data_IF_995985129261
#
_entry.id   IF_995985129261
#
_cell.length_a   1.000
_cell.length_b   1.000
_cell.length_c   1.000
_cell.angle_alpha   90.00
_cell.angle_beta   90.00
_cell.angle_gamma   90.00
#
_symmetry.space_group_name_H-M   'P 1'
#
loop_
_entity.id
_entity.type
_entity.pdbx_description
1 polymer ?
2 non-polymer ?
3 non-polymer ?
4 non-polymer ?
5 water ?
#
# COMPACT_ATOMS: atom_id res chain seq x y z
N UNK A 1 13.46 0.91 9.93
CA UNK A 1 12.53 -0.17 9.45
C UNK A 1 11.26 -0.18 10.27
N UNK A 2 10.25 -0.90 9.78
CA UNK A 2 9.03 -1.15 10.54
C UNK A 2 8.76 -2.65 10.55
N UNK A 3 7.98 -3.09 11.53
CA UNK A 3 7.72 -4.52 11.71
C UNK A 3 6.26 -4.78 12.07
N UNK A 4 5.79 -5.97 11.71
CA UNK A 4 4.47 -6.43 12.13
C UNK A 4 4.46 -7.94 12.28
N UNK A 5 3.92 -8.40 13.41
CA UNK A 5 3.87 -9.81 13.73
C UNK A 5 2.41 -10.28 13.81
N UNK A 6 2.06 -11.27 13.00
CA UNK A 6 0.71 -11.81 12.98
C UNK A 6 0.42 -12.65 14.22
N UNK A 7 1.45 -13.22 14.82
CA UNK A 7 1.28 -13.99 16.05
C UNK A 7 0.85 -13.05 17.17
N UNK A 8 -0.36 -13.26 17.68
CA UNK A 8 -0.93 -12.43 18.73
C UNK A 8 -1.47 -11.10 18.25
N UNK A 9 -1.55 -10.91 16.93
CA UNK A 9 -2.00 -9.65 16.36
C UNK A 9 -3.47 -9.40 16.68
N UNK A 10 -3.80 -8.13 16.92
CA UNK A 10 -5.20 -7.70 17.08
C UNK A 10 -5.35 -6.30 16.46
N UNK A 11 -6.58 -5.76 16.41
CA UNK A 11 -6.78 -4.45 15.80
C UNK A 11 -5.82 -3.37 16.31
N UNK A 12 -5.50 -3.41 17.59
CA UNK A 12 -4.57 -2.45 18.19
C UNK A 12 -3.15 -2.57 17.61
N UNK A 13 -2.58 -3.77 17.65
CA UNK A 13 -1.20 -3.96 17.18
C UNK A 13 -1.07 -3.72 15.68
N UNK A 14 -2.12 -4.04 14.93
CA UNK A 14 -2.14 -3.70 13.51
C UNK A 14 -2.14 -2.18 13.33
N UNK A 15 -2.96 -1.48 14.12
CA UNK A 15 -2.99 -0.02 14.10
C UNK A 15 -1.66 0.61 14.43
N UNK A 16 -0.94 0.04 15.39
CA UNK A 16 0.41 0.50 15.72
C UNK A 16 1.35 0.34 14.53
N UNK A 17 1.23 -0.79 13.83
CA UNK A 17 2.05 -1.03 12.64
C UNK A 17 1.76 -0.01 11.54
N UNK A 18 0.49 0.24 11.25
CA UNK A 18 0.12 1.20 10.21
C UNK A 18 0.58 2.61 10.61
N UNK A 19 0.50 2.94 11.90
CA UNK A 19 1.05 4.19 12.41
C UNK A 19 2.56 4.25 12.19
N UNK A 20 3.26 3.18 12.54
CA UNK A 20 4.72 3.09 12.32
C UNK A 20 5.05 3.28 10.84
N UNK A 21 4.30 2.62 9.97
CA UNK A 21 4.52 2.70 8.53
C UNK A 21 4.38 4.15 8.03
N UNK A 22 3.28 4.80 8.37
CA UNK A 22 3.07 6.21 8.04
C UNK A 22 4.24 7.08 8.54
N UNK A 23 4.62 6.89 9.81
CA UNK A 23 5.66 7.71 10.43
C UNK A 23 7.05 7.49 9.85
N UNK A 24 7.26 6.36 9.18
CA UNK A 24 8.53 6.05 8.54
C UNK A 24 8.66 6.71 7.15
N UNK A 25 7.57 7.27 6.63
CA UNK A 25 7.60 7.94 5.34
C UNK A 25 7.94 9.41 5.54
N UNK A 26 9.03 9.89 4.93
CA UNK A 26 9.47 11.26 5.15
C UNK A 26 8.62 12.28 4.40
N UNK A 27 8.50 13.46 5.00
CA UNK A 27 7.82 14.59 4.40
C UNK A 27 8.36 15.87 5.04
N UNK A 28 8.38 16.96 4.29
CA UNK A 28 8.79 18.26 4.84
C UNK A 28 7.63 19.25 4.91
N UNK A 29 6.52 18.90 4.26
CA UNK A 29 5.38 19.78 4.11
C UNK A 29 4.10 18.98 4.34
N UNK A 30 3.10 19.61 4.95
CA UNK A 30 1.74 19.08 4.95
C UNK A 30 0.88 19.99 4.08
N UNK A 31 -0.06 19.38 3.39
CA UNK A 31 -1.01 20.11 2.56
C UNK A 31 -2.39 19.81 3.12
N UNK A 32 -3.09 20.86 3.56
CA UNK A 32 -4.33 20.73 4.32
C UNK A 32 -4.18 19.71 5.45
N UNK A 33 -3.04 19.82 6.14
CA UNK A 33 -2.72 19.00 7.30
C UNK A 33 -2.44 17.52 7.01
N UNK A 34 -2.29 17.17 5.72
CA UNK A 34 -1.94 15.80 5.32
C UNK A 34 -0.48 15.79 4.87
N UNK A 35 0.33 14.88 5.41
CA UNK A 35 1.72 14.73 4.98
C UNK A 35 1.86 14.61 3.46
N UNK A 36 2.71 15.43 2.87
CA UNK A 36 2.99 15.40 1.45
C UNK A 36 4.26 14.60 1.19
N UNK A 37 4.15 13.47 0.52
CA UNK A 37 5.31 12.64 0.23
C UNK A 37 6.29 13.41 -0.66
N UNK A 38 7.56 13.10 -0.52
CA UNK A 38 8.62 13.86 -1.19
C UNK A 38 8.62 13.61 -2.69
N UNK A 39 9.08 14.60 -3.49
CA UNK A 39 9.17 14.42 -4.94
C UNK A 39 10.11 13.29 -5.32
N UNK A 40 11.25 13.20 -4.63
CA UNK A 40 12.19 12.10 -4.82
C UNK A 40 13.14 11.97 -3.63
N UNK A 41 13.76 10.81 -3.53
CA UNK A 41 14.80 10.53 -2.56
C UNK A 41 15.89 9.76 -3.31
N UNK A 42 17.15 10.14 -3.07
CA UNK A 42 18.28 9.54 -3.78
C UNK A 42 18.86 8.37 -3.00
N UNK A 43 19.24 7.32 -3.71
CA UNK A 43 19.95 6.19 -3.11
C UNK A 43 19.07 5.30 -2.27
N UNK A 44 19.70 4.65 -1.29
CA UNK A 44 19.04 3.63 -0.46
C UNK A 44 17.98 4.21 0.48
N UNK A 45 18.10 5.50 0.81
CA UNK A 45 17.13 6.19 1.65
C UNK A 45 15.73 6.20 1.05
N UNK A 46 15.64 5.93 -0.25
CA UNK A 46 14.37 5.83 -0.95
C UNK A 46 13.49 4.65 -0.49
N UNK A 47 14.10 3.63 0.11
CA UNK A 47 13.37 2.38 0.39
C UNK A 47 13.21 2.07 1.87
N UNK A 48 11.96 1.91 2.29
CA UNK A 48 11.61 1.46 3.63
C UNK A 48 11.51 -0.06 3.63
N UNK A 49 12.08 -0.69 4.64
CA UNK A 49 11.96 -2.13 4.84
C UNK A 49 10.88 -2.44 5.87
N UNK A 50 9.91 -3.26 5.48
CA UNK A 50 8.88 -3.76 6.39
C UNK A 50 9.17 -5.23 6.69
N UNK A 51 9.38 -5.54 7.96
CA UNK A 51 9.57 -6.92 8.39
C UNK A 51 8.23 -7.47 8.84
N UNK A 52 7.72 -8.43 8.08
CA UNK A 52 6.42 -9.04 8.36
C UNK A 52 6.62 -10.49 8.75
N UNK A 53 5.98 -10.90 9.84
CA UNK A 53 6.11 -12.26 10.35
C UNK A 53 4.76 -12.92 10.35
N UNK A 54 4.68 -14.12 9.77
CA UNK A 54 3.44 -14.87 9.79
C UNK A 54 3.21 -15.44 11.19
N UNK A 55 2.06 -16.08 11.37
CA UNK A 55 1.70 -16.61 12.68
C UNK A 55 2.78 -17.53 13.28
N UNK A 56 3.42 -18.33 12.43
CA UNK A 56 4.48 -19.26 12.89
C UNK A 56 5.83 -18.59 13.10
N UNK A 57 5.92 -17.29 12.85
CA UNK A 57 7.16 -16.54 13.08
C UNK A 57 8.13 -16.54 11.91
N UNK A 58 7.72 -17.09 10.78
CA UNK A 58 8.51 -16.98 9.55
C UNK A 58 8.34 -15.57 9.01
N UNK A 59 9.34 -15.07 8.31
CA UNK A 59 9.38 -13.66 7.95
C UNK A 59 9.77 -13.39 6.50
N UNK A 60 9.17 -12.33 5.95
CA UNK A 60 9.68 -11.70 4.74
C UNK A 60 9.98 -10.24 5.06
N UNK A 61 10.87 -9.64 4.27
CA UNK A 61 11.13 -8.21 4.35
C UNK A 61 10.72 -7.58 3.04
N UNK A 62 9.85 -6.59 3.12
CA UNK A 62 9.27 -5.94 1.94
C UNK A 62 9.86 -4.54 1.78
N UNK A 63 10.33 -4.25 0.58
CA UNK A 63 10.92 -2.94 0.27
C UNK A 63 9.86 -2.02 -0.33
N UNK A 64 9.67 -0.86 0.30
CA UNK A 64 8.65 0.11 -0.08
C UNK A 64 9.30 1.44 -0.48
N UNK A 65 8.96 1.93 -1.66
CA UNK A 65 9.40 3.25 -2.11
C UNK A 65 8.67 4.32 -1.29
N UNK A 66 9.44 5.12 -0.56
CA UNK A 66 8.86 6.07 0.40
C UNK A 66 8.23 7.30 -0.26
N UNK A 67 8.46 7.49 -1.56
CA UNK A 67 7.88 8.62 -2.29
C UNK A 67 6.45 8.34 -2.76
N UNK A 68 6.09 7.06 -2.94
CA UNK A 68 4.76 6.70 -3.43
C UNK A 68 4.08 5.52 -2.70
N UNK A 69 4.76 4.94 -1.71
CA UNK A 69 4.31 3.75 -0.96
C UNK A 69 4.13 2.51 -1.85
N UNK A 70 4.84 2.45 -2.98
CA UNK A 70 4.78 1.30 -3.88
C UNK A 70 5.71 0.22 -3.36
N UNK A 71 5.23 -1.01 -3.34
CA UNK A 71 6.08 -2.15 -3.01
C UNK A 71 6.95 -2.47 -4.23
N UNK A 72 8.26 -2.53 -4.02
CA UNK A 72 9.21 -2.79 -5.10
C UNK A 72 9.54 -4.28 -5.20
N UNK A 73 9.62 -4.93 -4.06
CA UNK A 73 10.04 -6.31 -3.99
C UNK A 73 10.13 -6.75 -2.55
N UNK A 74 10.62 -7.96 -2.34
CA UNK A 74 10.72 -8.51 -1.00
C UNK A 74 11.81 -9.57 -0.95
N UNK A 75 12.25 -9.85 0.27
CA UNK A 75 13.24 -10.88 0.53
C UNK A 75 12.59 -12.00 1.33
N UNK A 76 12.74 -13.23 0.84
CA UNK A 76 12.26 -14.40 1.57
C UNK A 76 13.42 -15.38 1.73
N UNK A 77 13.85 -15.57 2.98
CA UNK A 77 15.08 -16.30 3.33
C UNK A 77 16.32 -15.75 2.58
N UNK A 78 16.78 -16.43 1.53
CA UNK A 78 17.99 -15.99 0.82
C UNK A 78 17.71 -15.66 -0.65
N UNK A 79 16.43 -15.48 -0.98
CA UNK A 79 16.03 -15.13 -2.33
C UNK A 79 15.28 -13.80 -2.30
N UNK A 80 15.71 -12.87 -3.15
CA UNK A 80 14.98 -11.62 -3.33
C UNK A 80 14.09 -11.72 -4.56
N UNK A 81 12.98 -11.00 -4.51
CA UNK A 81 11.98 -10.99 -5.58
C UNK A 81 11.61 -9.54 -5.85
N UNK A 82 11.65 -9.13 -7.11
CA UNK A 82 11.30 -7.77 -7.52
C UNK A 82 10.31 -7.81 -8.66
N UNK A 83 9.43 -6.81 -8.71
CA UNK A 83 8.52 -6.66 -9.84
C UNK A 83 9.28 -6.40 -11.13
N UNK A 84 8.69 -6.80 -12.25
CA UNK A 84 9.26 -6.58 -13.56
C UNK A 84 8.91 -5.17 -14.01
N UNK A 85 9.59 -4.19 -13.44
CA UNK A 85 9.41 -2.78 -13.79
C UNK A 85 10.66 -1.98 -13.45
N UNK A 86 10.93 -0.87 -14.15
CA UNK A 86 12.18 -0.14 -13.93
C UNK A 86 12.41 0.36 -12.49
N UNK A 87 11.35 0.84 -11.84
CA UNK A 87 11.45 1.29 -10.45
C UNK A 87 11.95 0.18 -9.52
N UNK A 88 11.50 -1.05 -9.75
CA UNK A 88 11.93 -2.18 -8.92
C UNK A 88 13.34 -2.64 -9.26
N UNK A 89 13.69 -2.61 -10.56
CA UNK A 89 15.05 -2.94 -10.98
C UNK A 89 16.02 -1.95 -10.35
N UNK A 90 15.66 -0.66 -10.35
CA UNK A 90 16.44 0.36 -9.66
C UNK A 90 16.57 0.04 -8.18
N UNK A 91 15.45 -0.27 -7.52
CA UNK A 91 15.46 -0.65 -6.10
C UNK A 91 16.38 -1.84 -5.82
N UNK A 92 16.44 -2.79 -6.76
CA UNK A 92 17.29 -3.97 -6.60
C UNK A 92 18.79 -3.64 -6.55
N UNK A 93 19.15 -2.42 -6.93
CA UNK A 93 20.52 -1.94 -6.81
C UNK A 93 20.85 -1.58 -5.35
N UNK A 94 19.82 -1.39 -4.52
CA UNK A 94 20.02 -0.90 -3.16
C UNK A 94 19.60 -1.82 -2.02
N UNK A 95 18.56 -2.64 -2.23
CA UNK A 95 18.03 -3.48 -1.15
C UNK A 95 18.20 -4.98 -1.45
N UNK A 96 18.37 -5.76 -0.40
CA UNK A 96 18.47 -7.23 -0.48
C UNK A 96 19.64 -7.72 -1.33
N UNK A 97 20.71 -6.93 -1.40
CA UNK A 97 21.86 -7.26 -2.23
C UNK A 97 22.61 -8.51 -1.76
N UNK A 98 22.49 -8.84 -0.47
CA UNK A 98 23.12 -10.04 0.08
C UNK A 98 22.33 -11.33 -0.19
N UNK A 99 21.15 -11.22 -0.80
CA UNK A 99 20.40 -12.41 -1.21
C UNK A 99 21.26 -13.27 -2.11
N UNK A 100 21.17 -14.59 -1.95
CA UNK A 100 21.98 -15.51 -2.74
C UNK A 100 21.55 -15.54 -4.20
N UNK A 101 20.26 -15.29 -4.46
CA UNK A 101 19.78 -15.12 -5.83
C UNK A 101 18.68 -14.07 -5.90
N UNK A 102 18.50 -13.50 -7.08
CA UNK A 102 17.44 -12.54 -7.32
C UNK A 102 16.53 -13.05 -8.41
N UNK A 103 15.24 -13.11 -8.11
CA UNK A 103 14.23 -13.46 -9.09
C UNK A 103 13.42 -12.21 -9.43
N UNK A 104 13.27 -11.95 -10.72
CA UNK A 104 12.35 -10.94 -11.18
C UNK A 104 11.01 -11.61 -11.45
N UNK A 105 9.98 -11.14 -10.77
CA UNK A 105 8.63 -11.68 -10.94
C UNK A 105 8.17 -11.44 -12.37
N UNK A 106 7.30 -12.32 -12.90
CA UNK A 106 6.85 -12.19 -14.30
C UNK A 106 5.69 -11.21 -14.49
N UNK A 107 5.66 -10.15 -13.68
CA UNK A 107 4.69 -9.07 -13.82
C UNK A 107 5.18 -7.83 -13.09
N UNK A 108 4.65 -6.68 -13.48
CA UNK A 108 4.85 -5.44 -12.74
C UNK A 108 3.91 -5.40 -11.54
N UNK A 109 4.06 -4.38 -10.69
CA UNK A 109 3.36 -4.32 -9.42
C UNK A 109 1.99 -3.66 -9.45
N UNK A 110 1.55 -3.24 -10.63
CA UNK A 110 0.29 -2.52 -10.72
C UNK A 110 -0.92 -3.47 -10.69
N UNK A 111 -2.01 -2.99 -10.10
CA UNK A 111 -3.20 -3.81 -9.82
C UNK A 111 -3.70 -4.59 -11.04
N UNK A 112 -3.76 -3.93 -12.20
CA UNK A 112 -4.20 -4.59 -13.44
C UNK A 112 -3.39 -5.84 -13.74
N UNK A 113 -2.06 -5.70 -13.74
CA UNK A 113 -1.18 -6.82 -14.09
C UNK A 113 -1.21 -7.92 -13.04
N UNK A 114 -1.25 -7.53 -11.77
CA UNK A 114 -1.35 -8.51 -10.67
C UNK A 114 -2.64 -9.31 -10.75
N UNK A 115 -3.75 -8.63 -11.02
CA UNK A 115 -5.06 -9.27 -11.15
C UNK A 115 -5.09 -10.28 -12.30
N UNK A 116 -4.47 -9.92 -13.42
CA UNK A 116 -4.36 -10.84 -14.56
C UNK A 116 -3.53 -12.06 -14.21
N UNK A 117 -2.38 -11.84 -13.56
CA UNK A 117 -1.53 -12.94 -13.11
C UNK A 117 -2.24 -13.82 -12.09
N UNK A 118 -2.99 -13.19 -11.19
CA UNK A 118 -3.71 -13.92 -10.15
C UNK A 118 -4.94 -14.66 -10.69
N UNK A 119 -5.47 -14.20 -11.82
CA UNK A 119 -6.65 -14.81 -12.42
C UNK A 119 -7.96 -14.35 -11.79
N UNK A 120 -7.92 -13.24 -11.05
CA UNK A 120 -9.13 -12.69 -10.46
C UNK A 120 -8.94 -11.22 -10.07
N UNK A 121 -10.03 -10.44 -10.15
CA UNK A 121 -9.96 -9.07 -9.65
C UNK A 121 -9.94 -9.08 -8.14
N UNK A 122 -9.35 -8.06 -7.54
CA UNK A 122 -9.26 -8.04 -6.08
C UNK A 122 -10.61 -7.76 -5.41
N UNK A 123 -11.62 -7.40 -6.20
CA UNK A 123 -13.02 -7.43 -5.73
C UNK A 123 -13.40 -8.79 -5.15
N UNK A 124 -12.76 -9.84 -5.65
CA UNK A 124 -13.11 -11.21 -5.30
C UNK A 124 -12.10 -11.86 -4.36
N UNK A 125 -11.07 -11.11 -3.96
CA UNK A 125 -10.02 -11.65 -3.08
C UNK A 125 -10.24 -11.13 -1.66
N UNK A 126 -10.55 -12.04 -0.72
CA UNK A 126 -10.69 -11.60 0.67
C UNK A 126 -9.39 -11.01 1.22
N UNK A 127 -9.54 -9.98 2.03
CA UNK A 127 -8.40 -9.38 2.73
C UNK A 127 -8.73 -9.34 4.22
N UNK A 128 -7.71 -9.07 5.02
CA UNK A 128 -7.82 -9.15 6.46
C UNK A 128 -6.49 -9.62 7.02
N UNK A 129 -6.41 -9.76 8.34
CA UNK A 129 -5.18 -10.21 8.96
C UNK A 129 -4.89 -11.69 8.69
N UNK A 130 -5.94 -12.55 8.69
CA UNK A 130 -5.69 -13.94 8.27
C UNK A 130 -5.15 -14.03 6.83
N UNK A 131 -5.72 -13.25 5.92
CA UNK A 131 -5.27 -13.24 4.53
C UNK A 131 -3.81 -12.78 4.45
N UNK A 132 -3.42 -11.83 5.30
CA UNK A 132 -2.04 -11.34 5.32
C UNK A 132 -1.09 -12.44 5.79
N UNK A 133 -1.50 -13.17 6.83
CA UNK A 133 -0.75 -14.34 7.28
C UNK A 133 -0.52 -15.33 6.13
N UNK A 134 -1.57 -15.61 5.36
CA UNK A 134 -1.49 -16.47 4.17
C UNK A 134 -0.52 -15.90 3.14
N UNK A 135 -0.61 -14.60 2.90
CA UNK A 135 0.19 -13.93 1.88
C UNK A 135 1.68 -14.09 2.20
N UNK A 136 2.04 -13.83 3.45
CA UNK A 136 3.42 -13.94 3.89
C UNK A 136 3.89 -15.37 3.64
N UNK A 137 3.09 -16.34 4.07
CA UNK A 137 3.42 -17.74 3.92
C UNK A 137 3.62 -18.13 2.46
N UNK A 138 2.73 -17.65 1.59
CA UNK A 138 2.83 -17.90 0.16
C UNK A 138 4.13 -17.36 -0.42
N UNK A 139 4.49 -16.15 -0.02
CA UNK A 139 5.65 -15.48 -0.57
C UNK A 139 6.97 -16.09 -0.10
N UNK A 140 6.92 -16.91 0.95
CA UNK A 140 8.12 -17.62 1.43
C UNK A 140 8.71 -18.58 0.41
N UNK A 141 7.85 -19.16 -0.44
CA UNK A 141 8.32 -20.07 -1.48
C UNK A 141 7.73 -19.70 -2.83
N UNK A 142 8.61 -19.56 -3.81
CA UNK A 142 8.26 -18.99 -5.08
C UNK A 142 7.16 -19.76 -5.80
N UNK A 143 6.11 -19.04 -6.16
CA UNK A 143 5.02 -19.54 -6.98
C UNK A 143 4.37 -18.28 -7.55
N UNK A 144 4.67 -17.95 -8.80
CA UNK A 144 4.33 -16.62 -9.34
C UNK A 144 2.83 -16.35 -9.42
N UNK A 145 2.04 -17.38 -9.74
CA UNK A 145 0.58 -17.22 -9.79
C UNK A 145 0.02 -16.98 -8.39
N UNK A 146 0.42 -17.81 -7.43
CA UNK A 146 -0.02 -17.62 -6.04
C UNK A 146 0.51 -16.31 -5.47
N UNK A 147 1.74 -15.93 -5.83
CA UNK A 147 2.34 -14.70 -5.34
C UNK A 147 1.57 -13.46 -5.77
N UNK A 148 1.01 -13.47 -6.98
CA UNK A 148 0.24 -12.33 -7.46
C UNK A 148 -0.94 -12.02 -6.53
N UNK A 149 -1.66 -13.07 -6.13
CA UNK A 149 -2.76 -12.95 -5.19
C UNK A 149 -2.30 -12.49 -3.82
N UNK A 150 -1.19 -13.06 -3.34
CA UNK A 150 -0.62 -12.68 -2.06
C UNK A 150 -0.20 -11.20 -2.05
N UNK A 151 0.37 -10.75 -3.17
CA UNK A 151 0.84 -9.39 -3.28
C UNK A 151 -0.34 -8.39 -3.31
N UNK A 152 -1.44 -8.78 -3.95
CA UNK A 152 -2.66 -7.97 -3.91
C UNK A 152 -3.16 -7.80 -2.48
N UNK A 153 -3.10 -8.87 -1.69
CA UNK A 153 -3.47 -8.80 -0.28
C UNK A 153 -2.48 -7.94 0.48
N UNK A 154 -1.19 -8.17 0.23
CA UNK A 154 -0.13 -7.45 0.94
C UNK A 154 -0.18 -5.95 0.70
N UNK A 155 -0.35 -5.56 -0.56
CA UNK A 155 -0.39 -4.14 -0.94
C UNK A 155 -1.54 -3.44 -0.23
N UNK A 156 -2.70 -4.09 -0.20
CA UNK A 156 -3.89 -3.49 0.38
C UNK A 156 -3.86 -3.40 1.90
N UNK A 157 -3.26 -4.39 2.55
CA UNK A 157 -3.22 -4.45 4.00
C UNK A 157 -2.04 -3.66 4.60
N UNK A 158 -1.15 -3.17 3.75
CA UNK A 158 -0.04 -2.35 4.20
C UNK A 158 -0.16 -0.95 3.59
N UNK A 159 0.27 -0.80 2.34
CA UNK A 159 0.30 0.50 1.67
C UNK A 159 -1.05 1.21 1.67
N UNK A 160 -2.10 0.53 1.25
CA UNK A 160 -3.40 1.18 1.10
C UNK A 160 -3.98 1.59 2.45
N UNK A 161 -3.76 0.76 3.47
CA UNK A 161 -4.15 1.10 4.84
C UNK A 161 -3.36 2.30 5.38
N UNK A 162 -2.09 2.39 5.04
CA UNK A 162 -1.29 3.56 5.41
C UNK A 162 -1.87 4.83 4.76
N UNK A 163 -2.31 4.71 3.51
CA UNK A 163 -2.83 5.87 2.77
C UNK A 163 -4.20 6.37 3.23
N UNK A 164 -5.05 5.45 3.68
CA UNK A 164 -6.43 5.77 4.02
C UNK A 164 -6.83 5.15 5.35
N UNK A 165 -7.25 6.00 6.29
CA UNK A 165 -7.70 5.52 7.60
C UNK A 165 -8.89 4.57 7.47
N UNK A 166 -9.77 4.84 6.51
CA UNK A 166 -10.92 3.97 6.26
C UNK A 166 -10.46 2.53 5.95
N UNK A 167 -9.41 2.40 5.15
CA UNK A 167 -8.92 1.07 4.76
C UNK A 167 -8.26 0.37 5.93
N UNK A 168 -7.47 1.11 6.70
CA UNK A 168 -6.93 0.61 7.97
C UNK A 168 -8.05 0.03 8.83
N UNK A 169 -9.11 0.82 9.01
CA UNK A 169 -10.29 0.40 9.77
C UNK A 169 -10.96 -0.85 9.20
N UNK A 170 -11.05 -0.93 7.88
CA UNK A 170 -11.61 -2.12 7.23
C UNK A 170 -10.81 -3.37 7.56
N UNK A 171 -9.48 -3.25 7.59
CA UNK A 171 -8.60 -4.38 7.92
C UNK A 171 -8.74 -4.74 9.40
N UNK A 172 -8.83 -3.72 10.25
CA UNK A 172 -9.05 -3.94 11.68
C UNK A 172 -10.36 -4.70 11.93
N UNK A 173 -11.37 -4.42 11.13
CA UNK A 173 -12.63 -5.17 11.17
C UNK A 173 -12.48 -6.61 10.71
N UNK A 174 -11.44 -6.88 9.92
CA UNK A 174 -11.13 -8.20 9.41
C UNK A 174 -9.95 -8.83 10.13
N UNK A 175 -9.82 -8.56 11.43
CA UNK A 175 -8.70 -9.06 12.22
C UNK A 175 -8.70 -10.57 12.36
N UNK A 176 -9.89 -11.17 12.42
CA UNK A 176 -10.02 -12.63 12.64
C UNK A 176 -10.92 -13.31 11.61
N UNK A 177 -11.36 -12.56 10.60
CA UNK A 177 -12.18 -13.08 9.52
C UNK A 177 -11.94 -12.23 8.28
N UNK A 178 -11.47 -12.87 7.21
CA UNK A 178 -11.25 -12.17 5.95
C UNK A 178 -12.58 -11.84 5.30
N UNK A 179 -12.58 -10.77 4.51
CA UNK A 179 -13.72 -10.42 3.69
C UNK A 179 -13.23 -9.61 2.51
N UNK A 180 -13.84 -9.81 1.35
CA UNK A 180 -13.48 -9.01 0.18
C UNK A 180 -13.61 -7.54 0.54
N UNK A 181 -12.76 -6.69 -0.05
CA UNK A 181 -12.82 -5.26 0.22
C UNK A 181 -14.16 -4.66 -0.20
N UNK A 182 -14.63 -3.65 0.54
CA UNK A 182 -15.80 -2.90 0.13
C UNK A 182 -15.52 -2.16 -1.18
N UNK A 183 -16.58 -1.81 -1.91
CA UNK A 183 -16.43 -1.02 -3.13
C UNK A 183 -15.77 0.33 -2.83
N UNK A 184 -16.07 0.88 -1.66
CA UNK A 184 -15.45 2.13 -1.22
C UNK A 184 -13.93 1.97 -1.10
N UNK A 185 -13.51 0.84 -0.55
CA UNK A 185 -12.08 0.52 -0.45
C UNK A 185 -11.42 0.51 -1.82
N UNK A 186 -12.02 -0.24 -2.75
CA UNK A 186 -11.53 -0.31 -4.13
C UNK A 186 -11.44 1.10 -4.72
N UNK A 187 -12.51 1.88 -4.52
CA UNK A 187 -12.60 3.24 -5.05
C UNK A 187 -11.47 4.13 -4.54
N UNK A 188 -11.22 4.08 -3.23
CA UNK A 188 -10.17 4.88 -2.62
C UNK A 188 -8.79 4.51 -3.16
N UNK A 189 -8.55 3.20 -3.30
CA UNK A 189 -7.29 2.71 -3.87
C UNK A 189 -7.08 3.29 -5.26
N UNK A 190 -8.11 3.18 -6.09
CA UNK A 190 -8.04 3.66 -7.46
C UNK A 190 -7.91 5.19 -7.55
N UNK A 191 -8.34 5.91 -6.52
CA UNK A 191 -8.41 7.38 -6.58
C UNK A 191 -7.29 8.10 -5.82
N UNK A 192 -6.33 7.35 -5.27
CA UNK A 192 -5.32 7.95 -4.41
C UNK A 192 -4.50 9.01 -5.15
N UNK A 193 -4.05 8.68 -6.36
CA UNK A 193 -3.32 9.62 -7.19
C UNK A 193 -4.16 10.85 -7.53
N UNK A 194 -5.39 10.61 -7.99
CA UNK A 194 -6.32 11.69 -8.33
C UNK A 194 -6.60 12.61 -7.15
N UNK A 195 -6.90 12.02 -6.00
CA UNK A 195 -7.16 12.77 -4.77
C UNK A 195 -5.94 13.57 -4.33
N UNK A 196 -4.79 12.91 -4.33
CA UNK A 196 -3.53 13.56 -3.96
C UNK A 196 -3.30 14.80 -4.83
N UNK A 197 -3.51 14.64 -6.14
CA UNK A 197 -3.34 15.74 -7.08
C UNK A 197 -4.30 16.89 -6.80
N UNK A 198 -5.58 16.56 -6.64
CA UNK A 198 -6.62 17.59 -6.46
C UNK A 198 -6.52 18.33 -5.14
N UNK A 199 -6.09 17.65 -4.09
CA UNK A 199 -5.84 18.28 -2.79
C UNK A 199 -4.70 19.29 -2.93
N UNK A 200 -3.65 18.93 -3.67
CA UNK A 200 -2.57 19.86 -3.96
C UNK A 200 -3.01 21.01 -4.89
N UNK A 201 -3.80 20.72 -5.91
CA UNK A 201 -4.32 21.76 -6.81
C UNK A 201 -5.25 22.74 -6.10
N UNK A 202 -5.89 22.26 -5.03
CA UNK A 202 -6.78 23.09 -4.22
C UNK A 202 -6.06 24.21 -3.46
N UNK A 203 -4.75 24.07 -3.25
CA UNK A 203 -3.96 25.03 -2.45
C UNK A 203 -4.10 26.45 -2.96
N UNK A 204 -3.97 26.63 -4.28
CA UNK A 204 -4.11 27.95 -4.90
C UNK A 204 -5.47 28.20 -5.52
N UNK A 205 -6.46 27.41 -5.11
CA UNK A 205 -7.79 27.47 -5.70
C UNK A 205 -8.86 27.50 -4.59
N UNK A 206 -8.52 28.15 -3.47
CA UNK A 206 -9.43 28.32 -2.34
C UNK A 206 -10.00 27.00 -1.79
N UNK A 207 -9.19 25.95 -1.85
CA UNK A 207 -9.62 24.64 -1.35
C UNK A 207 -10.53 23.86 -2.27
N UNK A 208 -10.77 24.38 -3.48
CA UNK A 208 -11.65 23.75 -4.46
C UNK A 208 -10.84 22.88 -5.41
N UNK A 209 -11.31 21.66 -5.67
CA UNK A 209 -10.68 20.77 -6.65
C UNK A 209 -10.86 21.37 -8.06
N UNK A 210 -9.81 21.33 -8.86
CA UNK A 210 -9.90 21.73 -10.27
C UNK A 210 -10.79 20.76 -11.05
N UNK A 211 -10.73 19.49 -10.67
CA UNK A 211 -11.55 18.45 -11.28
C UNK A 211 -12.11 17.56 -10.16
N UNK A 212 -13.44 17.36 -10.12
CA UNK A 212 -14.01 16.54 -9.05
C UNK A 212 -13.52 15.10 -9.10
N UNK A 213 -13.47 14.46 -7.95
CA UNK A 213 -13.11 13.05 -7.85
C UNK A 213 -14.35 12.26 -7.49
N UNK A 214 -14.68 11.26 -8.31
CA UNK A 214 -15.85 10.43 -8.04
C UNK A 214 -15.44 9.22 -7.21
N UNK A 215 -16.08 9.06 -6.05
CA UNK A 215 -15.84 7.93 -5.17
C UNK A 215 -17.12 7.15 -4.92
N UNK A 216 -16.97 5.89 -4.52
CA UNK A 216 -18.07 5.11 -3.97
C UNK A 216 -17.96 5.19 -2.45
N UNK A 217 -19.06 5.53 -1.78
CA UNK A 217 -19.05 5.69 -0.32
C UNK A 217 -19.38 4.37 0.42
N UNK A 218 -19.37 4.43 1.75
CA UNK A 218 -19.65 3.27 2.61
C UNK A 218 -20.94 2.53 2.27
N UNK A 219 -21.95 3.25 1.82
CA UNK A 219 -23.23 2.62 1.53
C UNK A 219 -23.29 2.07 0.14
N UNK A 220 -22.23 2.25 -0.61
CA UNK A 220 -22.19 1.79 -1.99
C UNK A 220 -22.67 2.83 -2.98
N UNK A 221 -22.80 4.08 -2.52
CA UNK A 221 -23.30 5.17 -3.36
C UNK A 221 -22.15 5.98 -3.96
N UNK A 222 -22.22 6.20 -5.27
CA UNK A 222 -21.19 6.94 -6.00
C UNK A 222 -21.39 8.44 -5.82
N UNK A 223 -20.35 9.11 -5.31
CA UNK A 223 -20.41 10.53 -4.93
C UNK A 223 -19.24 11.33 -5.49
N UNK A 224 -19.46 12.64 -5.66
CA UNK A 224 -18.43 13.54 -6.15
C UNK A 224 -17.75 14.28 -5.00
N UNK A 225 -16.42 14.26 -4.99
CA UNK A 225 -15.64 15.05 -4.04
C UNK A 225 -15.16 16.30 -4.80
N UNK A 226 -15.51 17.49 -4.31
CA UNK A 226 -15.24 18.73 -5.04
C UNK A 226 -14.33 19.72 -4.30
N UNK A 227 -14.09 19.49 -3.01
CA UNK A 227 -13.28 20.40 -2.21
C UNK A 227 -12.75 19.78 -0.93
N UNK A 228 -11.85 20.51 -0.27
CA UNK A 228 -11.13 19.96 0.90
C UNK A 228 -11.96 19.84 2.18
N UNK A 229 -13.21 20.29 2.17
CA UNK A 229 -14.08 20.14 3.35
C UNK A 229 -14.64 18.72 3.46
N UNK A 230 -14.58 17.95 2.38
CA UNK A 230 -15.05 16.57 2.39
C UNK A 230 -14.32 15.72 3.43
N UNK A 231 -15.05 14.80 4.03
CA UNK A 231 -14.50 13.91 5.02
C UNK A 231 -13.34 13.04 4.52
N UNK A 232 -13.31 12.77 3.25
CA UNK A 232 -12.22 12.01 2.63
C UNK A 232 -10.91 12.76 2.82
N UNK A 233 -10.97 14.09 2.73
CA UNK A 233 -9.80 14.94 2.86
C UNK A 233 -9.50 15.24 4.33
N UNK A 234 -10.50 15.62 5.09
CA UNK A 234 -10.36 15.94 6.52
C UNK A 234 -10.06 14.79 7.45
N UNK A 235 -10.69 13.67 7.15
CA UNK A 235 -10.76 12.44 7.96
C UNK A 235 -9.86 11.15 7.68
N UNK A 236 -9.80 10.85 6.43
CA UNK A 236 -9.51 9.65 5.72
C UNK A 236 -8.09 9.63 5.18
N UNK A 237 -7.83 10.36 4.12
CA UNK A 237 -6.53 10.27 3.49
C UNK A 237 -5.43 10.71 4.45
N UNK A 238 -4.34 9.94 4.49
CA UNK A 238 -3.26 10.18 5.45
C UNK A 238 -1.91 10.53 4.80
N UNK A 239 -1.83 10.40 3.49
CA UNK A 239 -0.59 10.61 2.75
C UNK A 239 -0.93 11.10 1.35
N UNK A 240 -0.15 12.07 0.85
CA UNK A 240 -0.37 12.61 -0.48
C UNK A 240 0.80 12.26 -1.39
N UNK A 241 0.47 11.66 -2.52
CA UNK A 241 1.41 11.50 -3.62
C UNK A 241 1.70 12.88 -4.20
N UNK A 242 2.98 13.25 -4.21
CA UNK A 242 3.42 14.53 -4.76
C UNK A 242 3.03 14.67 -6.23
N UNK A 243 2.48 15.82 -6.62
CA UNK A 243 2.09 16.05 -8.02
C UNK A 243 3.25 15.91 -9.01
N UNK A 244 4.47 16.12 -8.53
CA UNK A 244 5.66 15.92 -9.36
C UNK A 244 5.84 14.46 -9.78
N UNK A 245 5.14 13.54 -9.12
CA UNK A 245 5.12 12.13 -9.50
C UNK A 245 3.79 11.69 -10.13
N UNK A 246 2.99 12.64 -10.60
CA UNK A 246 1.68 12.34 -11.19
C UNK A 246 1.59 12.91 -12.59
#
# INVERSE_FOLDING_TARGET
DVSFRLSGADPSSYGMFIKDLRNALPHTEKVYNIPLLLPSVSGAGRYLLMHLFNYDGNTITVAVDVTNVYIMGYLALTTSYFFNEPAADLASQYVFRSARRKITLPYSGNYERLQIAAGKPREKIPIGLPALDTAISTLLHYDSTAAAGALLVLIQTTAEAARFKYIEQQIQERAYRDEVPSSATISLENSWSGLSKQIQLAQGNNGVFRTPTVLVDSKGNRVQITNVTSNVVTSNIQLLLNTKNI
#
